data_IF_199450651980
#
_entry.id   IF_199450651980
#
_cell.length_a   1.000
_cell.length_b   1.000
_cell.length_c   1.000
_cell.angle_alpha   90.00
_cell.angle_beta   90.00
_cell.angle_gamma   90.00
#
_symmetry.space_group_name_H-M   'P 1'
#
loop_
_entity.id
_entity.type
_entity.pdbx_description
1 polymer ?
#
# COMPACT_ATOMS: atom_id res chain seq x y z
N UNK A 1 9.05 6.72 -34.04
CA UNK A 1 9.18 6.24 -32.65
C UNK A 1 8.66 4.53 -32.60
N UNK A 2 9.70 3.63 -31.22
CA UNK A 2 9.51 2.78 -30.84
C UNK A 2 9.24 2.42 -29.99
N UNK A 3 8.10 1.62 -29.91
CA UNK A 3 7.70 0.90 -28.27
C UNK A 3 6.24 1.40 -27.71
N UNK A 4 4.96 1.29 -28.64
CA UNK A 4 3.97 1.61 -27.68
C UNK A 4 4.00 -0.25 -27.19
N UNK A 5 4.42 -0.34 -26.25
CA UNK A 5 4.62 -2.11 -25.78
C UNK A 5 2.80 -1.97 -25.04
N UNK A 6 1.86 -2.46 -26.10
CA UNK A 6 1.14 -3.54 -25.90
C UNK A 6 0.83 -4.50 -24.45
N UNK A 7 0.79 -3.19 -23.88
CA UNK A 7 0.45 -4.81 -22.21
C UNK A 7 -0.94 -4.93 -21.88
N UNK A 8 -0.79 -6.48 -22.27
CA UNK A 8 -2.20 -6.86 -22.39
C UNK A 8 -2.89 -6.07 -20.75
N UNK A 9 -4.41 -6.09 -21.03
CA UNK A 9 -5.21 -5.77 -19.80
C UNK A 9 -5.30 -7.32 -19.15
N UNK A 10 -4.17 -8.03 -19.07
CA UNK A 10 -4.62 -9.40 -17.94
C UNK A 10 -3.68 -8.75 -16.93
N UNK A 11 -4.80 -8.05 -15.63
CA UNK A 11 -4.42 -7.03 -14.88
C UNK A 11 -3.33 -7.23 -14.23
N UNK A 12 -1.77 -6.75 -14.44
CA UNK A 12 -0.20 -6.93 -14.10
C UNK A 12 -0.07 -7.28 -12.46
N UNK A 13 0.90 -8.21 -12.28
CA UNK A 13 0.79 -8.47 -11.02
C UNK A 13 1.00 -7.45 -10.30
N UNK A 14 1.83 -6.10 -10.39
CA UNK A 14 1.71 -4.94 -9.99
C UNK A 14 0.52 -4.44 -9.65
N UNK A 15 -0.60 -4.50 -10.56
CA UNK A 15 -2.27 -3.62 -10.25
C UNK A 15 -2.74 -4.90 -9.38
N UNK A 16 -2.85 -6.03 -9.43
CA UNK A 16 -3.39 -6.64 -8.44
C UNK A 16 -2.57 -6.17 -7.05
N UNK A 17 -1.56 -6.38 -7.01
CA UNK A 17 -0.57 -5.72 -5.65
C UNK A 17 -0.88 -4.40 -5.01
N UNK A 18 -1.46 -3.33 -6.20
CA UNK A 18 -1.32 -2.47 -5.32
C UNK A 18 -2.91 -2.16 -5.14
N UNK A 19 -3.89 -3.27 -5.79
CA UNK A 19 -5.34 -3.35 -5.34
C UNK A 19 -5.38 -3.61 -3.98
N UNK A 20 -4.38 -5.12 -3.70
CA UNK A 20 -4.34 -5.63 -2.56
C UNK A 20 -3.58 -4.83 -1.61
N UNK A 21 -2.91 -3.93 -1.84
CA UNK A 21 -1.86 -3.08 -0.58
C UNK A 21 -3.32 -1.89 -0.22
N UNK A 22 -3.86 -1.24 -1.04
CA UNK A 22 -5.22 -0.27 -0.90
C UNK A 22 -5.99 -1.00 0.43
N UNK A 23 -6.84 -2.04 -0.02
CA UNK A 23 -7.19 -2.93 0.51
C UNK A 23 -7.12 -3.07 1.57
N UNK A 24 -6.04 -3.74 2.25
CA UNK A 24 -5.54 -3.92 3.43
C UNK A 24 -5.09 -2.87 4.21
N UNK A 25 -5.17 -1.60 3.50
CA UNK A 25 -4.70 -0.22 4.22
C UNK A 25 -5.86 0.34 4.52
N UNK A 26 -7.07 0.06 3.77
CA UNK A 26 -8.26 0.83 3.98
C UNK A 26 -9.08 -0.07 5.57
N UNK A 27 -8.89 -1.39 4.91
CA UNK A 27 -9.58 -2.23 6.51
C UNK A 27 -9.00 -2.13 7.59
N UNK A 28 -7.64 -2.48 8.14
CA UNK A 28 -6.89 -2.26 8.57
C UNK A 28 -6.28 -1.18 9.54
N UNK A 29 -6.46 -0.04 8.66
CA UNK A 29 -5.50 1.24 9.21
C UNK A 29 -4.05 0.89 8.84
N UNK A 30 -3.61 -0.16 8.39
CA UNK A 30 -2.00 -0.11 8.10
C UNK A 30 -1.60 1.10 8.44
N UNK A 31 -0.16 1.13 9.06
CA UNK A 31 0.61 2.58 9.00
C UNK A 31 -0.44 3.79 9.45
N UNK A 32 -1.30 4.27 9.31
CA UNK A 32 -2.45 4.99 10.37
C UNK A 32 -2.00 4.98 11.72
N UNK A 33 -1.07 5.64 12.39
CA UNK A 33 -0.84 5.36 14.10
C UNK A 33 -2.36 5.59 14.59
N UNK A 34 -2.56 4.78 15.63
CA UNK A 34 -3.88 4.35 16.09
C UNK A 34 -4.07 6.21 16.40
N UNK A 35 -5.35 6.26 16.40
CA UNK A 35 -5.87 7.05 16.85
C UNK A 35 -6.65 6.79 17.78
N UNK A 36 -5.99 6.17 19.09
CA UNK A 36 -6.73 6.15 20.49
C UNK A 36 -8.00 7.56 20.60
N UNK A 37 -8.98 6.42 20.57
CA UNK A 37 -9.93 7.53 21.04
C UNK A 37 -10.13 8.14 22.60
N UNK A 38 -9.87 9.28 22.52
CA UNK A 38 -9.18 9.88 23.78
C UNK A 38 -8.29 10.94 23.83
N UNK A 39 -8.64 12.21 23.62
CA UNK A 39 -7.60 13.07 24.18
C UNK A 39 -6.15 13.12 24.08
N UNK A 40 -5.49 12.55 23.40
CA UNK A 40 -3.97 12.70 23.24
C UNK A 40 -3.16 13.63 22.01
N UNK A 41 -2.82 14.59 22.90
CA UNK A 41 -1.91 15.71 22.24
C UNK A 41 -0.60 15.56 21.64
N UNK A 42 -0.42 14.10 21.01
CA UNK A 42 0.51 13.72 20.50
C UNK A 42 0.65 13.05 18.85
N UNK A 43 1.08 14.15 18.02
CA UNK A 43 1.02 13.65 16.28
C UNK A 43 1.08 12.29 16.15
N UNK A 44 0.01 12.08 15.11
CA UNK A 44 -0.11 11.32 14.23
C UNK A 44 1.35 10.51 14.01
N UNK A 45 1.68 9.64 13.88
CA UNK A 45 2.75 9.54 13.67
C UNK A 45 3.74 9.72 12.34
N UNK A 46 4.92 10.38 12.32
CA UNK A 46 5.41 11.11 11.32
C UNK A 46 4.76 10.53 9.72
N UNK A 47 4.64 11.38 8.66
CA UNK A 47 3.95 10.65 7.71
C UNK A 47 5.28 9.70 6.76
N UNK A 48 6.77 10.02 7.30
CA UNK A 48 7.74 9.13 6.94
C UNK A 48 7.41 7.92 7.11
N UNK A 49 7.08 7.60 9.19
CA UNK A 49 6.55 6.84 9.24
C UNK A 49 5.41 5.52 8.11
N UNK A 50 4.92 6.61 8.31
CA UNK A 50 3.58 6.05 7.14
C UNK A 50 3.61 5.55 6.25
N UNK A 51 4.74 6.40 5.18
CA UNK A 51 5.15 6.11 4.00
C UNK A 51 5.79 4.89 4.09
N UNK A 52 6.99 4.75 4.88
CA UNK A 52 7.70 3.22 4.81
C UNK A 52 6.41 2.13 5.46
N UNK A 53 5.58 2.07 6.31
CA UNK A 53 4.91 1.11 6.31
C UNK A 53 3.95 0.55 5.12
N UNK A 54 3.23 1.63 4.51
CA UNK A 54 3.09 1.22 3.04
C UNK A 54 4.14 0.72 2.21
N UNK A 55 4.89 1.14 2.24
CA UNK A 55 6.27 0.39 0.86
C UNK A 55 6.40 -0.64 1.55
N UNK A 56 6.85 -1.40 2.48
CA UNK A 56 7.24 -2.51 3.13
C UNK A 56 5.34 -3.35 2.79
N UNK A 57 4.18 -2.71 3.01
CA UNK A 57 3.10 -3.96 2.51
C UNK A 57 3.01 -3.50 0.88
N UNK A 58 3.57 -2.87 0.16
CA UNK A 58 3.48 -2.84 -1.27
C UNK A 58 4.70 -3.95 -1.31
N UNK A 59 5.80 -4.38 -0.81
CA UNK A 59 6.46 -5.19 -1.25
C UNK A 59 6.27 -6.89 -0.98
N UNK A 60 5.21 -6.49 0.56
CA UNK A 60 4.61 -7.99 0.70
C UNK A 60 3.39 -8.59 -0.05
N UNK A 61 2.89 -7.63 -0.65
CA UNK A 61 1.78 -7.93 -1.64
C UNK A 61 2.42 -8.44 -2.95
N UNK A 62 3.12 -7.50 -3.49
CA UNK A 62 3.90 -8.40 -4.54
C UNK A 62 4.34 -9.40 -4.92
N UNK A 63 4.93 -9.81 -3.38
CA UNK A 63 5.67 -11.28 -3.16
C UNK A 63 4.95 -11.74 -3.36
N UNK A 64 3.40 -11.85 -2.60
CA UNK A 64 2.54 -12.83 -2.40
C UNK A 64 1.64 -13.12 -3.86
N UNK A 65 1.38 -11.82 -4.92
CA UNK A 65 1.06 -12.14 -6.18
C UNK A 65 2.12 -12.76 -7.24
N UNK A 66 3.06 -12.49 -6.92
CA UNK A 66 4.36 -13.07 -7.85
C UNK A 66 4.38 -14.63 -8.36
N UNK A 67 3.94 -15.13 -6.63
CA UNK A 67 4.29 -16.62 -6.67
C UNK A 67 3.65 -17.14 -7.76
#
# INVERSE_FOLDING_TARGET
>A
MPGDKSESPMRSKEEIALELMKFISETTGYGKGTAGAGFATKPAGNAEEYAESLLQLYDRCLSAVSK
#
